data_IF_813239089968
#
_entry.id   IF_813239089968
#
_cell.length_a   1.000
_cell.length_b   1.000
_cell.length_c   1.000
_cell.angle_alpha   90.00
_cell.angle_beta   90.00
_cell.angle_gamma   90.00
#
_symmetry.space_group_name_H-M   'P 1'
#
loop_
_entity.id
_entity.type
_entity.pdbx_description
1 polymer ?
#
# COMPACT_ATOMS: atom_id res chain seq x y z
N UNK A 1 -25.87 -3.92 6.81
CA UNK A 1 -24.56 -4.91 7.57
C UNK A 1 -23.10 -4.27 6.71
N UNK A 2 -22.98 -2.81 7.66
CA UNK A 2 -22.16 -2.76 8.60
C UNK A 2 -20.32 -3.38 7.97
N UNK A 3 -19.37 -2.61 7.72
CA UNK A 3 -19.14 -1.41 7.57
C UNK A 3 -18.59 -1.14 8.63
N UNK A 4 -17.35 -1.16 9.69
CA UNK A 4 -16.51 -0.52 10.22
C UNK A 4 -15.32 -1.79 10.29
N UNK A 5 -14.16 -1.53 11.06
CA UNK A 5 -13.17 0.04 10.77
C UNK A 5 -11.76 -0.33 10.61
N UNK A 6 -11.34 1.04 10.44
CA UNK A 6 -9.62 1.02 10.31
C UNK A 6 -9.38 2.79 10.47
N UNK A 7 -9.39 2.54 11.74
CA UNK A 7 -8.99 4.44 12.02
C UNK A 7 -7.54 4.46 11.79
N UNK A 8 -6.91 5.50 11.42
CA UNK A 8 -6.01 5.98 11.62
C UNK A 8 -5.19 7.16 10.75
N UNK A 9 -5.84 8.65 10.74
CA UNK A 9 -4.68 9.69 10.33
C UNK A 9 -3.94 9.71 8.75
N UNK A 10 -4.20 10.38 7.76
CA UNK A 10 -4.38 11.56 7.94
C UNK A 10 -4.79 12.46 6.86
N UNK A 11 -5.90 13.30 7.31
CA UNK A 11 -6.30 14.42 6.28
C UNK A 11 -5.31 15.33 6.35
N UNK A 12 -4.47 15.38 4.83
CA UNK A 12 -4.26 17.35 4.71
C UNK A 12 -2.91 17.55 5.40
N UNK A 13 -2.04 16.97 5.41
CA UNK A 13 -0.72 17.72 5.65
C UNK A 13 0.59 17.09 4.77
N UNK A 14 0.52 18.03 3.60
CA UNK A 14 1.77 17.75 3.08
C UNK A 14 2.89 17.30 3.35
N UNK A 15 3.42 16.87 3.98
CA UNK A 15 4.85 16.58 5.10
C UNK A 15 5.65 16.74 3.98
N UNK A 16 6.26 17.74 3.90
CA UNK A 16 7.48 17.88 3.70
C UNK A 16 8.61 17.78 4.16
N UNK A 17 8.64 16.79 4.93
CA UNK A 17 9.72 16.34 5.43
C UNK A 17 10.61 15.37 4.82
N UNK A 18 11.69 15.61 4.96
CA UNK A 18 12.55 14.34 4.07
C UNK A 18 12.68 12.87 4.97
N UNK A 19 11.42 12.10 4.77
CA UNK A 19 10.75 11.00 4.75
C UNK A 19 12.10 9.83 4.77
N UNK A 20 12.71 9.22 5.42
CA UNK A 20 13.49 7.99 4.84
C UNK A 20 12.58 7.45 4.55
N UNK A 21 13.48 6.40 3.49
CA UNK A 21 12.91 5.38 2.42
C UNK A 21 11.87 4.32 3.23
N UNK A 22 12.71 4.16 4.87
CA UNK A 22 12.29 3.12 5.97
C UNK A 22 10.60 3.57 5.77
N UNK A 23 10.73 4.81 6.28
CA UNK A 23 9.21 5.60 6.98
C UNK A 23 8.16 5.57 5.52
N UNK A 24 8.69 5.71 4.68
CA UNK A 24 7.91 5.88 3.22
C UNK A 24 7.40 4.45 3.04
N UNK A 25 8.16 2.96 3.68
CA UNK A 25 7.62 1.93 3.58
C UNK A 25 6.54 1.69 4.59
N UNK A 26 6.73 2.00 5.59
CA UNK A 26 5.57 2.24 6.60
C UNK A 26 4.05 2.90 6.00
N UNK A 27 4.40 4.01 5.67
CA UNK A 27 3.05 4.59 4.78
C UNK A 27 2.35 4.31 4.23
N UNK A 28 3.28 3.49 2.86
CA UNK A 28 2.73 2.74 1.87
C UNK A 28 2.03 1.62 2.42
N UNK A 29 2.26 0.93 3.55
CA UNK A 29 2.02 -0.42 3.83
C UNK A 29 0.71 0.31 4.78
N UNK A 30 0.70 0.80 5.49
CA UNK A 30 -0.78 1.38 6.08
C UNK A 30 -1.70 1.63 5.10
N UNK A 31 -1.46 2.59 4.08
CA UNK A 31 -2.51 2.57 2.77
C UNK A 31 -2.43 0.93 2.08
N UNK A 32 -1.83 0.40 2.29
CA UNK A 32 -2.10 -0.91 1.34
C UNK A 32 -3.21 -1.41 2.09
N UNK A 33 -3.07 -1.52 3.64
CA UNK A 33 -4.25 -2.58 4.41
C UNK A 33 -5.19 -1.58 4.28
N UNK A 34 -5.45 -0.46 3.96
CA UNK A 34 -6.44 0.22 3.46
C UNK A 34 -7.61 -0.19 2.47
N UNK A 35 -6.89 -0.96 1.84
CA UNK A 35 -7.66 -1.49 0.45
C UNK A 35 -8.56 -2.76 0.97
N UNK A 36 -9.68 -2.85 0.48
CA UNK A 36 -10.80 -4.04 1.15
C UNK A 36 -10.40 -5.48 -0.02
N UNK A 37 -10.07 -6.48 0.90
CA UNK A 37 -9.81 -7.66 0.63
C UNK A 37 -8.17 -7.96 0.62
N UNK A 38 -7.56 -6.63 0.97
CA UNK A 38 -5.65 -7.44 1.67
C UNK A 38 -6.14 -7.42 2.96
N UNK A 39 -5.79 -8.65 3.52
CA UNK A 39 -4.90 -9.56 3.88
C UNK A 39 -4.11 -8.64 4.81
N UNK A 40 -2.76 -9.03 4.09
CA UNK A 40 -1.64 -8.69 4.58
C UNK A 40 -0.66 -7.76 3.72
N UNK A 41 -0.15 -6.56 3.68
CA UNK A 41 0.76 -5.76 2.49
C UNK A 41 1.99 -5.80 3.36
N UNK A 42 2.97 -5.93 2.31
CA UNK A 42 4.79 -5.59 2.31
C UNK A 42 4.85 -4.37 1.56
N UNK A 43 5.37 -3.71 1.53
CA UNK A 43 6.09 -2.58 0.96
C UNK A 43 7.38 -2.50 1.39
N UNK A 44 8.04 -2.31 -0.17
CA UNK A 44 9.62 -2.19 0.09
C UNK A 44 10.14 -0.78 -0.71
N UNK A 45 10.74 -0.19 0.16
CA UNK A 45 10.81 1.23 -0.99
C UNK A 45 12.43 1.00 -1.27
N UNK A 46 12.60 1.08 -2.55
CA UNK A 46 14.02 1.05 -2.94
C UNK A 46 14.38 2.16 -4.07
N UNK A 47 15.78 2.59 -4.32
CA UNK A 47 15.97 3.83 -4.80
C UNK A 47 15.44 3.96 -5.95
N UNK A 48 14.73 3.31 -6.65
CA UNK A 48 14.37 3.74 -7.87
C UNK A 48 12.93 2.58 -8.27
N UNK A 49 12.79 1.92 -7.28
CA UNK A 49 11.93 0.79 -7.46
C UNK A 49 10.73 0.66 -6.29
N UNK A 50 9.37 0.47 -5.77
CA UNK A 50 8.41 -0.02 -4.85
C UNK A 50 7.87 -1.11 -5.35
N UNK A 51 8.52 -1.97 -4.26
CA UNK A 51 7.78 -3.36 -4.28
C UNK A 51 6.50 -3.63 -3.34
N UNK A 52 5.61 -4.04 -4.15
CA UNK A 52 4.46 -4.34 -2.76
C UNK A 52 3.98 -5.33 -3.18
N UNK A 53 3.58 -6.15 -1.90
CA UNK A 53 3.25 -7.42 -1.72
C UNK A 53 2.19 -7.52 -1.43
N UNK A 54 1.40 -8.16 -1.95
CA UNK A 54 -0.42 -8.15 -1.24
C UNK A 54 -1.00 -9.52 -1.07
N UNK A 55 -1.42 -9.91 0.09
CA UNK A 55 -2.28 -11.15 0.35
C UNK A 55 -3.45 -10.98 0.39
N UNK A 56 -4.37 -11.49 -1.00
CA UNK A 56 -5.68 -11.27 -0.68
C UNK A 56 -6.54 -12.14 -0.21
N UNK A 57 -7.73 -12.30 0.44
CA UNK A 57 -8.86 -12.97 1.11
C UNK A 57 -10.11 -13.05 0.08
N UNK A 58 -10.47 -13.85 -0.76
CA UNK A 58 -11.82 -14.34 -1.19
C UNK A 58 -12.32 -12.65 -2.10
N UNK A 59 -11.32 -11.56 -2.68
CA UNK A 59 -11.89 -10.62 -4.12
C UNK A 59 -11.08 -11.15 -5.37
N UNK A 60 -11.93 -10.42 -6.46
CA UNK A 60 -10.92 -10.42 -7.54
C UNK A 60 -9.98 -9.80 -7.18
N UNK A 61 -8.52 -10.64 -7.63
CA UNK A 61 -7.06 -10.24 -7.84
C UNK A 61 -6.85 -8.97 -8.70
N UNK A 62 -7.57 -9.00 -9.90
CA UNK A 62 -7.61 -7.56 -10.63
C UNK A 62 -8.12 -6.40 -10.20
N UNK A 63 -9.41 -6.66 -9.23
CA UNK A 63 -9.84 -5.55 -8.81
C UNK A 63 -8.51 -4.42 -7.74
N UNK A 64 -8.42 -6.30 -6.75
CA UNK A 64 -7.80 -5.51 -5.34
C UNK A 64 -6.05 -4.77 -6.10
N UNK A 65 -6.01 -5.79 -7.22
CA UNK A 65 -4.54 -5.10 -7.85
C UNK A 65 -4.47 -3.73 -8.38
N UNK A 66 -6.13 -3.43 -8.86
CA UNK A 66 -5.69 -2.28 -9.42
C UNK A 66 -6.33 -0.82 -8.04
N UNK A 67 -6.85 -1.40 -7.19
CA UNK A 67 -6.95 -0.29 -6.18
C UNK A 67 -5.49 -0.28 -4.99
N UNK A 68 -5.00 -1.52 -5.21
CA UNK A 68 -4.00 -1.18 -4.32
C UNK A 68 -2.20 -0.10 -5.50
N UNK A 69 -2.45 -0.53 -6.71
CA UNK A 69 -1.89 0.27 -7.20
C UNK A 69 -2.20 1.95 -7.37
N UNK A 70 -3.42 1.80 -7.35
CA UNK A 70 -4.05 3.58 -7.36
C UNK A 70 -3.59 3.86 -6.14
N UNK A 71 -3.91 3.25 -5.05
CA UNK A 71 -3.62 3.86 -3.33
C UNK A 71 -2.02 4.08 -3.27
N UNK A 72 -1.43 3.04 -3.56
CA UNK A 72 0.19 3.39 -3.70
C UNK A 72 0.99 4.65 -4.47
N UNK A 73 0.11 4.41 -5.82
CA UNK A 73 0.51 5.35 -6.70
C UNK A 73 0.37 7.25 -6.10
N UNK A 74 -0.90 7.17 -5.89
CA UNK A 74 -1.39 8.70 -4.83
C UNK A 74 -0.49 8.92 -3.74
N UNK A 75 0.07 7.27 -2.83
CA UNK A 75 0.67 7.94 -1.81
C UNK A 75 2.43 7.85 -1.80
N UNK A 76 3.08 7.47 -2.87
CA UNK A 76 3.90 7.72 -3.62
C UNK A 76 3.93 9.43 -4.24
N UNK A 77 3.14 10.25 -4.48
CA UNK A 77 3.10 11.01 -4.98
C UNK A 77 2.70 12.35 -3.94
N UNK A 78 2.09 11.88 -2.98
CA UNK A 78 1.85 12.92 -2.04
C UNK A 78 2.96 13.20 -1.11
N UNK A 79 4.19 11.72 -0.97
CA UNK A 79 5.70 11.92 -0.24
C UNK A 79 6.43 12.71 -1.05
N UNK A 80 6.41 13.13 -1.84
CA UNK A 80 6.65 13.89 -3.18
C UNK A 80 8.34 13.34 -2.94
N UNK A 81 8.56 11.85 -3.06
CA UNK A 81 9.79 11.18 -3.51
C UNK A 81 10.53 11.86 -4.75
N UNK A 82 11.64 12.19 -4.27
CA UNK A 82 13.02 13.35 -5.38
C UNK A 82 12.58 12.26 -6.83
N UNK A 83 12.44 11.49 -6.96
CA UNK A 83 12.41 10.53 -7.85
C UNK A 83 11.30 9.32 -8.23
N UNK A 84 9.90 9.56 -8.90
CA UNK A 84 9.60 8.50 -9.34
C UNK A 84 9.71 6.81 -9.45
N UNK A 85 9.37 6.37 -8.41
CA UNK A 85 10.32 5.09 -8.34
C UNK A 85 9.16 4.28 -9.05
N UNK A 86 9.65 3.33 -10.06
CA UNK A 86 8.98 2.43 -10.74
C UNK A 86 7.81 1.93 -9.57
N UNK A 87 6.68 1.69 -9.37
CA UNK A 87 5.88 0.84 -8.83
C UNK A 87 5.53 -0.55 -9.33
N UNK A 88 5.65 -2.10 -8.48
CA UNK A 88 5.67 -3.14 -9.29
C UNK A 88 4.35 -3.53 -7.96
N UNK A 89 3.60 -4.04 -8.40
CA UNK A 89 2.50 -4.71 -7.46
C UNK A 89 2.22 -6.05 -7.31
N UNK A 90 1.85 -7.12 -6.68
CA UNK A 90 2.08 -8.46 -6.85
C UNK A 90 1.18 -8.85 -5.98
N UNK A 91 0.16 -9.32 -6.39
CA UNK A 91 -1.05 -9.45 -5.76
C UNK A 91 -1.29 -11.20 -5.53
N UNK A 92 -0.97 -11.83 -4.30
CA UNK A 92 -1.27 -13.08 -4.03
C UNK A 92 -2.32 -13.11 -3.35
N UNK A 93 -3.42 -14.88 -4.02
CA UNK A 93 -4.31 -15.40 -3.48
C UNK A 93 -3.72 -15.87 -2.02
N UNK A 94 -4.21 -15.64 -0.46
CA UNK A 94 -4.28 -15.77 0.59
C UNK A 94 -4.42 -17.87 0.73
N UNK A 95 -3.78 -18.26 -0.71
CA UNK A 95 -3.50 -20.09 -0.16
C UNK A 95 -3.66 -20.53 1.33
N UNK A 96 -4.76 -19.97 2.05
CA UNK A 96 -5.11 -20.98 3.37
C UNK A 96 -4.18 -20.40 4.75
N UNK A 97 -4.24 -20.23 5.68
CA UNK A 97 -3.30 -19.66 6.68
C UNK A 97 -2.78 -20.60 7.06
N UNK A 98 -1.28 -20.30 7.27
CA UNK A 98 0.06 -20.72 8.50
C UNK A 98 0.23 -19.39 9.17
N UNK A 99 -0.16 -19.79 10.62
CA UNK A 99 -0.12 -21.04 11.66
C UNK A 99 1.18 -20.33 12.00
#
# INVERSE_FOLDING_TARGET
>A
MEAGAGAGAGAGVAVRAGIDRTSAGLVLRDRAMEVPGVRSARVEVGRRRVRARALAHFRDLDEVRADLDAALHEGIRQLGLARRPALSVRVRRSAKSKG
#
